data_IF_676587349520
#
_entry.id   IF_676587349520
#
_cell.length_a   1.000
_cell.length_b   1.000
_cell.length_c   1.000
_cell.angle_alpha   90.00
_cell.angle_beta   90.00
_cell.angle_gamma   90.00
#
_symmetry.space_group_name_H-M   'P 1'
#
loop_
_entity.id
_entity.type
_entity.pdbx_description
1 polymer ?
#
# COMPACT_ATOMS: atom_id res chain seq x y z
N UNK A 1 0.94 -18.24 -14.84
CA UNK A 1 0.55 -16.53 -14.73
C UNK A 1 -0.94 -15.98 -14.49
N UNK A 2 -0.73 -16.27 -13.15
CA UNK A 2 -2.01 -16.36 -12.08
C UNK A 2 -2.01 -15.03 -11.41
N UNK A 3 -0.36 -14.36 -10.89
CA UNK A 3 -0.31 -13.25 -10.31
C UNK A 3 -0.34 -12.03 -10.68
N UNK A 4 -0.41 -11.86 -12.48
CA UNK A 4 -0.63 -10.40 -13.06
C UNK A 4 -1.89 -10.21 -12.73
N UNK A 5 -3.11 -11.06 -13.14
CA UNK A 5 -4.24 -10.91 -12.99
C UNK A 5 -4.92 -10.24 -11.68
N UNK A 6 -4.71 -10.38 -10.35
CA UNK A 6 -5.08 -9.80 -9.35
C UNK A 6 -4.78 -8.75 -9.03
N UNK A 7 -3.98 -8.20 -9.71
CA UNK A 7 -3.37 -6.53 -9.13
C UNK A 7 -4.12 -5.60 -10.47
N UNK A 8 -4.33 -5.93 -12.15
CA UNK A 8 -5.07 -5.42 -12.89
C UNK A 8 -6.70 -4.39 -13.08
N UNK A 9 -6.98 -5.07 -11.68
CA UNK A 9 -8.14 -3.99 -11.58
C UNK A 9 -7.71 -3.37 -10.30
N UNK A 10 -6.72 -3.53 -9.70
CA UNK A 10 -5.93 -2.46 -8.43
C UNK A 10 -5.54 -1.14 -9.38
N UNK A 11 -4.53 -1.46 -10.10
CA UNK A 11 -3.93 -0.91 -11.17
C UNK A 11 -4.90 0.48 -11.52
N UNK A 12 -5.86 -0.01 -12.49
CA UNK A 12 -6.41 0.68 -13.41
C UNK A 12 -7.54 1.80 -12.40
N UNK A 13 -7.78 1.37 -11.01
CA UNK A 13 -8.48 2.08 -10.45
C UNK A 13 -8.06 3.12 -9.81
N UNK A 14 -6.36 2.92 -9.60
CA UNK A 14 -5.60 4.00 -9.05
C UNK A 14 -5.34 5.01 -10.41
N UNK A 15 -5.08 4.59 -11.58
CA UNK A 15 -5.04 4.98 -12.98
C UNK A 15 -5.45 6.09 -13.24
N UNK A 16 -7.16 5.32 -12.84
CA UNK A 16 -8.36 6.39 -12.82
C UNK A 16 -8.68 7.03 -11.78
N UNK A 17 -7.54 7.57 -11.14
CA UNK A 17 -7.92 8.59 -9.95
C UNK A 17 -8.92 7.62 -9.11
N UNK A 18 -9.35 6.68 -8.84
CA UNK A 18 -10.83 6.27 -8.15
C UNK A 18 -10.03 5.74 -6.66
N UNK A 19 -9.13 6.70 -6.30
CA UNK A 19 -8.82 6.00 -4.77
C UNK A 19 -9.82 5.65 -3.83
N UNK A 20 -10.78 5.87 -3.83
CA UNK A 20 -11.39 4.93 -2.62
C UNK A 20 -12.00 3.63 -2.89
N UNK A 21 -12.33 3.42 -4.54
CA UNK A 21 -12.52 2.25 -4.92
C UNK A 21 -11.28 1.09 -5.05
N UNK A 22 -9.98 2.17 -5.72
CA UNK A 22 -8.95 1.08 -5.10
C UNK A 22 -8.45 0.92 -3.76
N UNK A 23 -9.21 1.80 -2.85
CA UNK A 23 -8.71 1.68 -1.09
C UNK A 23 -9.45 0.04 -0.64
N UNK A 24 -10.83 0.27 -1.46
CA UNK A 24 -11.54 -1.13 -0.52
C UNK A 24 -11.13 -2.34 -1.47
N UNK A 25 -10.93 -2.24 -2.79
CA UNK A 25 -10.38 -3.30 -3.32
C UNK A 25 -9.16 -4.11 -2.71
N UNK A 26 -8.06 -2.66 -2.59
CA UNK A 26 -6.77 -3.60 -1.94
C UNK A 26 -6.94 -3.90 -0.26
N UNK A 27 -7.51 -3.33 0.43
CA UNK A 27 -8.10 -4.29 1.58
C UNK A 27 -8.96 -5.22 1.67
N UNK A 28 -9.30 -5.69 0.41
CA UNK A 28 -10.36 -6.78 0.18
C UNK A 28 -9.08 -8.17 -0.02
N UNK A 29 -8.42 -7.41 -1.12
CA UNK A 29 -7.67 -8.70 -1.40
C UNK A 29 -6.04 -9.04 -0.57
N UNK A 30 -6.17 -7.69 1.02
CA UNK A 30 -5.33 -8.00 1.97
C UNK A 30 -5.96 -9.16 2.81
N UNK A 31 -7.29 -8.40 2.90
CA UNK A 31 -7.73 -9.91 3.87
C UNK A 31 -8.08 -11.11 3.17
N UNK A 32 -7.61 -11.73 1.75
CA UNK A 32 -7.06 -13.13 1.53
C UNK A 32 -5.95 -13.27 1.31
N UNK A 33 -5.41 -12.33 1.47
CA UNK A 33 -3.59 -12.49 1.34
C UNK A 33 -2.47 -11.55 2.19
N UNK A 34 -3.10 -11.75 3.67
CA UNK A 34 -2.93 -10.82 4.92
C UNK A 34 -0.87 -10.10 4.97
N UNK A 35 -0.30 -11.33 4.24
CA UNK A 35 1.28 -11.60 4.58
C UNK A 35 1.45 -10.68 3.41
N UNK A 36 0.70 -10.01 2.47
CA UNK A 36 0.91 -9.38 1.05
C UNK A 36 2.51 -8.22 1.19
N UNK A 37 3.30 -8.08 1.25
CA UNK A 37 3.35 -6.75 1.86
C UNK A 37 3.75 -5.47 0.53
N UNK A 38 3.06 -5.88 -0.67
CA UNK A 38 2.80 -4.87 -1.79
C UNK A 38 1.52 -4.74 -1.61
N UNK A 39 0.73 -5.18 -1.23
CA UNK A 39 -0.86 -4.50 -0.76
C UNK A 39 -0.74 -3.62 0.32
N UNK A 40 0.22 -3.54 1.38
CA UNK A 40 0.49 -2.30 2.27
C UNK A 40 1.08 -1.29 1.63
N UNK A 41 1.94 -1.65 0.88
CA UNK A 41 2.60 -0.74 0.10
C UNK A 41 1.54 0.40 -0.87
N UNK A 42 1.10 -0.50 -1.57
CA UNK A 42 -0.27 0.26 -2.28
C UNK A 42 -1.41 0.90 -1.33
N UNK A 43 -2.04 0.61 -0.07
CA UNK A 43 -2.95 1.15 0.58
C UNK A 43 -2.43 2.33 1.10
N UNK A 44 -0.56 2.18 1.80
CA UNK A 44 -0.28 3.47 2.05
C UNK A 44 -0.34 4.45 1.01
N UNK A 45 0.25 4.09 -0.20
CA UNK A 45 0.27 5.09 -1.23
C UNK A 45 -0.90 5.77 -1.34
N UNK A 46 -2.08 4.82 -1.39
CA UNK A 46 -3.38 5.28 -1.66
C UNK A 46 -4.04 6.23 -0.42
N UNK A 47 -3.56 6.21 0.86
CA UNK A 47 -3.82 7.07 1.76
C UNK A 47 -3.29 8.34 1.88
N UNK A 48 -2.12 8.29 1.09
CA UNK A 48 -0.99 9.21 1.22
C UNK A 48 -1.44 10.35 -0.02
N UNK A 49 -2.18 9.94 -1.17
CA UNK A 49 -2.44 10.55 -2.13
C UNK A 49 -4.30 11.32 -1.58
N UNK A 50 -5.08 10.73 -0.71
CA UNK A 50 -5.45 10.91 -0.01
C UNK A 50 -5.40 12.00 0.96
N UNK A 51 -4.83 12.21 1.12
CA UNK A 51 -4.22 13.40 2.30
C UNK A 51 -4.48 12.71 3.58
N UNK A 52 -4.50 11.37 3.89
CA UNK A 52 -4.62 10.64 5.02
C UNK A 52 -3.51 10.21 5.41
N UNK A 53 -2.73 11.02 5.86
CA UNK A 53 -1.46 10.87 6.25
C UNK A 53 -1.25 10.08 7.63
N UNK A 54 -2.29 10.13 8.30
CA UNK A 54 -2.62 9.23 9.78
C UNK A 54 -2.38 7.24 9.25
N UNK A 55 -3.50 7.49 8.14
CA UNK A 55 -3.99 6.01 8.13
C UNK A 55 -3.14 5.10 7.13
N UNK A 56 -2.48 6.20 6.38
CA UNK A 56 -0.81 5.34 5.63
C UNK A 56 -0.20 4.91 6.52
N UNK A 57 0.59 5.89 7.75
CA UNK A 57 1.11 5.71 8.58
C UNK A 57 1.12 4.34 9.15
N UNK A 58 -0.18 4.04 9.66
CA UNK A 58 -0.26 3.10 10.23
C UNK A 58 -0.65 1.81 9.25
N UNK A 59 -0.42 1.71 8.34
CA UNK A 59 -0.75 0.69 7.49
C UNK A 59 1.08 0.13 7.41
N UNK A 60 1.86 1.41 7.37
CA UNK A 60 3.40 1.08 7.35
C UNK A 60 3.75 0.43 8.37
N UNK A 61 2.98 0.60 9.82
CA UNK A 61 3.40 0.05 10.59
C UNK A 61 3.13 -1.08 10.62
N UNK A 62 1.91 -1.42 10.03
CA UNK A 62 1.29 -2.89 10.25
C UNK A 62 2.14 -3.91 9.10
N UNK A 63 2.74 -3.45 7.92
CA UNK A 63 3.58 -4.03 7.28
C UNK A 63 5.06 -4.18 8.20
N UNK A 64 5.17 -3.52 8.76
CA UNK A 64 6.87 -3.89 10.20
C UNK A 64 5.93 -5.13 10.73
N UNK A 65 4.95 -5.26 11.05
CA UNK A 65 5.00 -6.46 11.45
C UNK A 65 4.89 -7.51 11.26
N UNK A 66 4.83 -7.97 9.56
CA UNK A 66 5.11 -9.26 9.11
C UNK A 66 6.35 -9.99 9.17
N UNK A 67 6.61 -11.23 8.97
CA UNK A 67 7.56 -11.55 9.15
C UNK A 67 8.96 -11.82 8.28
N UNK A 68 8.46 -10.93 7.32
CA UNK A 68 9.62 -10.23 5.70
C UNK A 68 10.70 -9.19 5.99
N UNK A 69 11.78 -9.64 5.94
CA UNK A 69 13.06 -9.10 6.12
C UNK A 69 13.14 -7.50 5.07
N UNK A 70 12.53 -7.50 3.85
CA UNK A 70 12.94 -6.30 3.07
C UNK A 70 11.60 -4.67 3.87
N UNK A 71 10.85 -5.21 4.54
CA UNK A 71 9.77 -4.16 5.08
C UNK A 71 10.19 -2.96 5.50
N UNK A 72 11.38 -2.82 5.94
CA UNK A 72 12.08 -1.75 6.33
C UNK A 72 12.75 -1.00 5.93
N UNK A 73 13.24 -1.11 4.55
CA UNK A 73 13.82 -0.33 3.52
C UNK A 73 12.13 0.56 2.79
N UNK A 74 11.58 -1.06 2.86
CA UNK A 74 10.21 0.17 2.26
C UNK A 74 9.59 1.29 3.22
N UNK A 75 9.47 1.39 4.03
CA UNK A 75 9.33 2.28 4.81
C UNK A 75 9.61 3.15 4.94
N UNK A 76 11.11 2.92 5.52
CA UNK A 76 11.77 4.40 5.31
C UNK A 76 12.38 4.74 3.83
N UNK A 77 11.86 4.83 2.36
CA UNK A 77 12.20 5.21 1.71
C UNK A 77 10.35 5.88 1.54
N UNK A 78 8.81 5.39 2.25
CA UNK A 78 8.13 6.66 2.33
C UNK A 78 8.44 7.44 3.27
N UNK A 79 8.56 7.52 4.40
CA UNK A 79 9.25 8.30 5.30
C UNK A 79 10.11 9.50 4.90
N UNK A 80 11.31 8.85 4.14
CA UNK A 80 12.22 10.07 3.26
C UNK A 80 11.21 10.96 2.44
N UNK A 81 10.19 9.91 1.71
CA UNK A 81 9.24 10.97 1.20
C UNK A 81 8.41 11.70 1.82
N UNK A 82 8.36 11.74 2.41
CA UNK A 82 7.12 12.34 3.82
C UNK A 82 8.10 13.66 3.71
N UNK A 83 9.41 13.10 4.43
CA UNK A 83 9.94 14.32 5.30
C UNK A 83 11.26 15.32 4.20
N UNK A 84 10.91 14.93 2.79
CA UNK A 84 11.28 15.78 1.44
C UNK A 84 13.05 16.40 2.37
N UNK A 85 13.76 15.70 2.92
CA UNK A 85 15.07 15.69 3.44
C UNK A 85 16.30 14.47 1.96
N UNK A 86 16.12 15.24 0.67
CA UNK A 86 17.23 14.71 -0.22
C UNK A 86 18.59 15.12 1.03
#
# INVERSE_FOLDING_TARGET
>A
MIFKFKYNKLISLIEQNKLDDAYVFAKNLLNRNPVDPYLYTILAEICFKKNNLSEGKKILLNLLLLPNWYKEKIVKKFWKLQTGKC
#
